data_IF_392418492637
#
_entry.id   IF_392418492637
#
_cell.length_a   1.000
_cell.length_b   1.000
_cell.length_c   1.000
_cell.angle_alpha   90.00
_cell.angle_beta   90.00
_cell.angle_gamma   90.00
#
_symmetry.space_group_name_H-M   'P 1'
#
loop_
_entity.id
_entity.type
_entity.pdbx_description
1 polymer ?
#
# COMPACT_ATOMS: atom_id res chain seq x y z
N UNK A 1 -29.83 12.64 8.19
CA UNK A 1 -30.64 12.87 9.13
C UNK A 1 -31.08 14.39 9.03
N UNK A 2 -32.74 15.05 8.94
CA UNK A 2 -33.11 16.49 8.76
C UNK A 2 -34.19 16.75 10.09
N UNK A 3 -34.27 18.27 10.06
CA UNK A 3 -35.59 18.21 10.99
C UNK A 3 -35.55 17.73 12.35
N UNK A 4 -33.99 18.20 12.91
CA UNK A 4 -33.84 18.04 14.45
C UNK A 4 -34.51 18.97 15.26
N UNK A 5 -34.99 19.27 16.01
CA UNK A 5 -35.13 20.20 17.60
C UNK A 5 -34.27 20.76 18.07
N UNK A 6 -34.10 22.24 17.89
CA UNK A 6 -33.30 23.27 18.93
C UNK A 6 -33.21 22.23 20.64
N UNK A 7 -32.11 22.35 20.89
CA UNK A 7 -32.41 21.66 22.49
C UNK A 7 -32.14 20.23 22.72
N UNK A 8 -31.86 19.61 21.41
CA UNK A 8 -32.07 18.31 20.86
C UNK A 8 -30.61 17.87 20.79
N UNK A 9 -29.86 17.22 22.19
CA UNK A 9 -28.66 16.78 21.33
C UNK A 9 -28.57 14.90 20.76
N UNK A 10 -27.65 14.60 19.89
CA UNK A 10 -27.93 14.21 18.94
C UNK A 10 -27.09 12.98 19.39
N UNK A 11 -27.49 11.51 19.35
CA UNK A 11 -26.44 10.33 19.54
C UNK A 11 -26.48 9.71 18.52
N UNK A 12 -25.18 9.54 17.67
CA UNK A 12 -24.91 8.56 16.55
C UNK A 12 -24.32 7.40 16.95
N UNK A 13 -24.71 6.50 16.83
CA UNK A 13 -23.65 5.12 17.53
C UNK A 13 -23.80 4.04 16.24
N UNK A 14 -23.07 3.57 15.92
CA UNK A 14 -22.45 2.72 15.02
C UNK A 14 -22.05 1.55 15.52
N UNK A 15 -22.07 0.05 15.53
CA UNK A 15 -22.05 -0.88 16.01
C UNK A 15 -21.51 -1.98 15.35
N UNK A 16 -20.24 -2.93 15.63
CA UNK A 16 -20.11 -4.27 14.65
C UNK A 16 -20.87 -5.49 15.38
N UNK A 17 -21.72 -6.45 15.47
CA UNK A 17 -22.19 -7.62 15.73
C UNK A 17 -22.58 -6.78 17.67
N UNK A 18 -23.23 -5.45 17.49
CA UNK A 18 -23.22 -5.06 19.28
C UNK A 18 -22.15 -4.83 20.05
N UNK A 19 -21.20 -5.61 19.59
CA UNK A 19 -20.03 -5.48 20.54
C UNK A 19 -19.12 -4.54 20.54
N UNK A 20 -18.92 -3.93 18.80
CA UNK A 20 -17.90 -3.08 18.95
C UNK A 20 -18.19 -1.41 18.55
N UNK A 21 -18.90 -0.83 19.40
CA UNK A 21 -19.81 0.58 19.23
C UNK A 21 -18.53 2.13 19.10
N UNK A 22 -19.07 2.26 18.50
CA UNK A 22 -18.41 3.69 18.31
C UNK A 22 -19.46 4.73 18.16
N UNK A 23 -19.81 6.22 19.26
CA UNK A 23 -20.66 6.67 19.56
C UNK A 23 -20.02 8.32 19.29
N UNK A 24 -20.87 8.68 18.67
CA UNK A 24 -20.64 10.70 18.73
C UNK A 24 -21.87 11.13 19.21
N UNK A 25 -21.67 12.36 20.18
CA UNK A 25 -22.54 13.22 20.58
C UNK A 25 -22.91 14.47 19.62
N UNK A 26 -23.77 14.96 18.68
CA UNK A 26 -23.90 16.16 18.29
C UNK A 26 -24.64 17.15 19.14
N UNK A 27 -23.72 17.92 19.76
CA UNK A 27 -24.23 19.33 20.83
C UNK A 27 -25.38 20.20 19.17
N UNK A 28 -26.97 20.27 20.09
CA UNK A 28 -27.60 21.12 19.62
C UNK A 28 -26.86 22.69 19.40
N UNK A 29 -27.47 23.07 18.39
CA UNK A 29 -26.93 24.64 18.38
C UNK A 29 -27.89 25.67 19.24
N UNK A 30 -27.39 26.42 19.95
CA UNK A 30 -28.13 27.87 20.67
C UNK A 30 -29.30 27.96 20.47
N UNK A 31 -28.91 28.51 18.73
CA UNK A 31 -29.80 29.26 17.98
C UNK A 31 -29.75 28.97 16.88
N UNK A 32 -31.02 28.88 15.65
CA UNK A 32 -30.84 28.64 14.27
C UNK A 32 -30.83 30.27 13.37
N UNK A 33 -30.93 31.41 13.97
CA UNK A 33 -32.05 32.32 13.58
C UNK A 33 -30.66 32.92 12.49
N UNK A 34 -29.46 33.14 13.32
CA UNK A 34 -28.51 33.60 12.51
C UNK A 34 -27.73 32.23 11.84
N UNK A 35 -28.16 32.21 10.28
CA UNK A 35 -26.82 31.35 9.81
C UNK A 35 -25.94 31.40 9.46
N UNK A 36 -25.50 32.74 9.74
CA UNK A 36 -23.67 32.99 9.51
C UNK A 36 -22.69 32.15 11.02
N UNK A 37 -23.24 32.51 12.11
CA UNK A 37 -22.41 31.48 13.19
C UNK A 37 -22.20 30.11 12.31
N UNK A 38 -22.83 29.77 11.96
CA UNK A 38 -22.18 28.15 11.87
C UNK A 38 -21.84 27.60 10.94
N UNK A 39 -21.25 26.91 10.37
CA UNK A 39 -21.04 26.95 8.85
C UNK A 39 -22.17 26.36 7.70
N UNK A 40 -22.23 26.61 6.94
CA UNK A 40 -22.98 26.41 5.75
C UNK A 40 -22.87 25.28 5.06
N UNK A 41 -22.01 23.87 5.67
CA UNK A 41 -21.48 22.95 5.30
C UNK A 41 -21.94 21.86 6.57
N UNK A 42 -21.98 20.52 6.38
CA UNK A 42 -22.00 19.71 7.25
C UNK A 42 -21.14 18.53 6.48
N UNK A 43 -20.25 17.77 7.55
CA UNK A 43 -19.02 17.44 6.74
C UNK A 43 -19.13 15.39 7.67
N UNK A 44 -18.51 14.54 6.62
CA UNK A 44 -18.91 13.27 7.94
C UNK A 44 -17.23 12.09 6.57
N UNK A 45 -16.71 11.92 7.93
CA UNK A 45 -15.03 10.95 7.29
C UNK A 45 -13.74 11.79 7.99
N UNK A 46 -12.85 11.52 7.74
CA UNK A 46 -12.21 11.12 6.54
C UNK A 46 -12.54 9.51 6.59
N UNK A 47 -13.16 8.74 5.31
CA UNK A 47 -13.30 7.58 4.67
C UNK A 47 -12.46 7.12 4.02
N UNK A 48 -11.80 5.69 4.13
CA UNK A 48 -10.70 5.61 3.19
C UNK A 48 -11.32 5.20 1.52
N UNK A 49 -11.21 5.79 0.58
CA UNK A 49 -11.78 5.33 -0.80
C UNK A 49 -11.40 4.01 -1.41
N UNK A 50 -12.55 3.54 -1.82
CA UNK A 50 -12.57 1.98 -2.65
C UNK A 50 -11.86 2.08 -4.22
N UNK A 51 -12.08 3.29 -4.40
CA UNK A 51 -12.00 3.45 -5.66
C UNK A 51 -10.58 3.53 -5.94
N UNK A 52 -10.06 4.62 -5.44
CA UNK A 52 -8.78 5.35 -5.45
C UNK A 52 -7.75 5.15 -4.02
N UNK A 53 -6.92 3.75 -4.32
CA UNK A 53 -6.10 3.17 -3.14
C UNK A 53 -4.89 4.85 -2.83
N UNK A 54 -5.01 4.87 -1.61
CA UNK A 54 -3.96 5.78 -0.84
C UNK A 54 -4.90 7.05 -0.62
N UNK A 55 -6.43 7.31 -1.02
CA UNK A 55 -6.96 8.30 -0.80
C UNK A 55 -8.28 8.23 -0.14
N UNK A 56 -8.31 9.35 0.66
CA UNK A 56 -10.01 9.28 1.37
C UNK A 56 -10.47 10.15 0.65
N UNK A 57 -12.14 9.95 1.40
CA UNK A 57 -13.26 10.78 0.93
C UNK A 57 -13.70 11.45 1.79
N UNK A 58 -14.48 12.95 1.78
CA UNK A 58 -14.98 13.34 2.89
C UNK A 58 -16.36 13.28 2.05
N UNK A 59 -17.73 13.32 2.82
CA UNK A 59 -18.90 13.65 2.68
C UNK A 59 -19.61 14.23 3.23
N UNK A 60 -20.25 15.54 2.34
CA UNK A 60 -20.66 17.01 2.43
C UNK A 60 -22.40 17.23 1.95
N UNK A 61 -22.90 18.15 2.91
CA UNK A 61 -24.06 18.97 2.29
C UNK A 61 -23.60 20.03 2.75
N UNK A 62 -24.21 20.98 1.74
CA UNK A 62 -23.90 22.44 1.84
C UNK A 62 -26.11 22.84 1.88
N UNK A 63 -25.86 23.56 2.45
CA UNK A 63 -26.86 25.03 2.70
C UNK A 63 -27.29 25.47 0.97
N UNK A 64 -28.27 25.57 0.79
CA UNK A 64 -28.92 26.15 -0.54
C UNK A 64 -28.02 27.70 -0.97
N UNK A 65 -27.41 27.43 -2.13
CA UNK A 65 -26.71 28.86 -2.34
C UNK A 65 -25.71 29.11 -1.81
N UNK A 66 -24.61 28.01 -1.28
CA UNK A 66 -23.63 27.92 -0.16
C UNK A 66 -22.30 27.27 -1.61
N UNK A 67 -21.38 27.77 -1.50
CA UNK A 67 -20.22 27.07 -2.50
C UNK A 67 -19.19 26.89 -1.84
N UNK A 68 -18.58 25.59 -2.31
CA UNK A 68 -17.05 24.89 -1.54
C UNK A 68 -16.07 25.22 -2.34
N UNK A 69 -14.63 24.85 -1.39
CA UNK A 69 -13.76 25.33 -2.38
C UNK A 69 -12.76 24.35 -1.07
N UNK A 70 -11.97 23.35 -1.92
CA UNK A 70 -10.71 22.24 -1.03
C UNK A 70 -9.45 22.46 -1.55
N UNK A 71 -8.82 22.48 -0.29
CA UNK A 71 -7.17 22.73 -0.98
C UNK A 71 -6.68 21.34 -1.50
N UNK A 72 -7.34 20.24 -1.66
CA UNK A 72 -7.10 19.30 -2.23
C UNK A 72 -8.32 18.56 -2.59
N UNK A 73 -7.87 17.38 -3.48
CA UNK A 73 -9.04 16.70 -4.54
C UNK A 73 -10.27 17.35 -5.08
N UNK A 74 -11.42 16.51 -4.89
CA UNK A 74 -12.39 17.22 -6.11
C UNK A 74 -13.74 17.30 -5.21
N UNK A 75 -14.06 18.51 -4.88
CA UNK A 75 -15.67 18.24 -4.37
C UNK A 75 -16.57 18.36 -5.76
N UNK A 76 -17.40 17.26 -5.68
CA UNK A 76 -18.53 16.80 -7.10
C UNK A 76 -19.34 16.03 -5.96
N UNK A 77 -20.92 16.83 -6.55
CA UNK A 77 -22.15 15.47 -6.09
C UNK A 77 -22.02 15.35 -3.93
N UNK A 78 -21.36 16.13 -3.52
CA UNK A 78 -21.58 16.01 -1.99
C UNK A 78 -20.77 14.89 -1.54
N UNK A 79 -19.16 14.91 -2.39
CA UNK A 79 -17.79 14.32 -1.91
C UNK A 79 -17.04 14.93 -2.31
N UNK A 80 -15.90 14.83 -1.11
CA UNK A 80 -14.49 15.43 -1.78
C UNK A 80 -13.96 14.33 -1.62
N UNK A 81 -13.16 13.89 -3.10
CA UNK A 81 -12.68 12.61 -3.34
C UNK A 81 -10.90 13.16 -3.65
N UNK A 82 -10.49 11.92 -3.54
CA UNK A 82 -8.90 11.69 -4.11
C UNK A 82 -7.71 12.74 -3.43
N UNK A 83 -8.20 12.68 -1.93
CA UNK A 83 -7.21 13.27 -0.83
C UNK A 83 -6.68 12.63 -0.56
N UNK A 84 -5.03 12.66 -0.25
CA UNK A 84 -3.87 11.49 -0.09
C UNK A 84 -3.97 11.35 1.01
N UNK A 85 -4.08 10.50 1.28
CA UNK A 85 -3.69 10.08 2.90
C UNK A 85 -2.62 10.66 3.47
N UNK A 86 -2.55 10.79 4.39
CA UNK A 86 -1.49 11.66 5.73
C UNK A 86 -1.78 13.33 5.52
N UNK A 87 -2.74 13.32 4.49
CA UNK A 87 -2.54 15.08 4.20
C UNK A 87 -4.12 15.48 4.74
N UNK A 88 -4.24 16.54 5.50
CA UNK A 88 -5.13 17.06 6.13
C UNK A 88 -5.80 18.22 5.21
N UNK A 89 -7.22 17.82 5.17
CA UNK A 89 -8.01 18.46 4.00
C UNK A 89 -8.49 20.17 4.63
N UNK A 90 -7.88 21.44 3.91
CA UNK A 90 -9.13 22.23 4.38
C UNK A 90 -10.27 22.45 3.50
N UNK A 91 -11.26 22.92 4.08
CA UNK A 91 -12.96 23.07 3.36
C UNK A 91 -12.72 24.36 3.31
N UNK A 92 -13.08 25.50 2.61
CA UNK A 92 -13.73 26.48 2.64
C UNK A 92 -15.26 26.65 2.24
N UNK A 93 -16.01 26.99 3.20
CA UNK A 93 -17.47 27.02 2.76
C UNK A 93 -17.93 28.65 2.98
N UNK A 94 -18.24 29.33 1.27
CA UNK A 94 -18.90 30.71 1.56
C UNK A 94 -20.43 30.44 1.16
N UNK A 95 -21.39 31.55 1.80
CA UNK A 95 -22.69 32.07 1.63
C UNK A 95 -22.58 33.52 1.52
N UNK A 96 -23.28 33.75 0.71
CA UNK A 96 -23.58 35.01 -0.28
C UNK A 96 -24.14 35.67 1.37
N UNK A 97 -23.40 37.31 1.72
CA UNK A 97 -24.05 37.88 3.37
C UNK A 97 -23.35 37.46 4.24
N UNK A 98 -22.54 36.37 3.98
CA UNK A 98 -21.81 35.88 5.57
C UNK A 98 -20.02 35.82 5.26
N UNK A 99 -19.18 36.10 5.95
CA UNK A 99 -18.00 35.72 6.14
C UNK A 99 -17.24 34.08 5.89
N UNK A 100 -16.35 33.82 5.30
CA UNK A 100 -15.82 32.81 4.37
C UNK A 100 -15.79 31.59 5.85
N UNK A 101 -16.17 30.30 5.93
CA UNK A 101 -15.87 30.10 7.25
C UNK A 101 -14.34 28.53 6.44
N UNK A 102 -13.70 28.37 7.21
CA UNK A 102 -12.31 27.26 7.10
C UNK A 102 -12.54 26.17 7.86
N UNK A 103 -12.71 25.05 7.54
CA UNK A 103 -12.69 23.80 8.19
C UNK A 103 -11.53 23.18 7.82
N UNK A 104 -10.82 22.34 8.87
CA UNK A 104 -9.77 21.46 8.92
C UNK A 104 -10.30 20.01 9.29
N UNK A 105 -10.32 19.22 8.06
CA UNK A 105 -10.68 17.98 8.72
C UNK A 105 -8.98 17.06 8.67
N UNK A 106 -8.95 16.35 9.50
CA UNK A 106 -7.84 15.50 9.89
C UNK A 106 -7.61 14.88 8.72
N UNK A 107 -6.20 14.75 8.78
CA UNK A 107 -5.60 13.31 7.70
C UNK A 107 -6.21 12.04 8.12
N UNK A 108 -6.86 11.34 7.06
CA UNK A 108 -7.29 10.07 6.98
C UNK A 108 -6.18 9.30 6.70
N UNK A 109 -5.83 8.24 7.63
CA UNK A 109 -4.67 7.16 8.12
C UNK A 109 -5.48 5.98 6.58
N UNK A 110 -4.92 6.28 5.22
CA UNK A 110 -5.57 5.01 4.48
C UNK A 110 -4.12 4.25 4.41
N UNK A 111 -4.39 2.80 4.90
CA UNK A 111 -3.45 2.04 4.25
C UNK A 111 -2.99 1.93 3.04
N UNK A 112 -2.23 1.77 2.22
CA UNK A 112 -2.22 1.45 0.35
C UNK A 112 -1.61 -0.25 0.68
N UNK A 113 -2.15 -1.16 0.36
CA UNK A 113 -1.85 -1.89 0.56
C UNK A 113 -0.47 -2.48 -0.46
N UNK A 114 0.53 -2.90 0.50
CA UNK A 114 1.56 -3.01 -0.55
C UNK A 114 1.43 -4.40 -1.26
N UNK A 115 1.68 -3.96 -2.58
CA UNK A 115 1.21 -5.23 -2.96
C UNK A 115 3.00 -5.63 -3.66
N UNK A 116 3.59 -6.56 -2.70
CA UNK A 116 4.97 -6.87 -2.98
C UNK A 116 4.59 -7.06 -4.61
N UNK A 117 6.04 -6.74 -4.95
CA UNK A 117 6.68 -7.05 -6.70
C UNK A 117 6.66 -8.39 -6.77
N UNK A 118 6.27 -9.41 -7.88
CA UNK A 118 6.56 -10.67 -8.15
C UNK A 118 8.13 -10.92 -8.67
N UNK A 119 8.86 -11.71 -7.83
CA UNK A 119 10.31 -11.65 -8.12
C UNK A 119 10.73 -13.33 -8.70
N UNK A 120 11.64 -13.63 -9.14
CA UNK A 120 12.09 -15.04 -9.85
C UNK A 120 13.27 -15.48 -9.94
N UNK A 121 14.21 -16.38 -9.65
CA UNK A 121 15.38 -16.56 -9.57
C UNK A 121 15.52 -17.96 -10.41
N UNK A 122 16.66 -17.60 -11.37
CA UNK A 122 17.06 -18.82 -12.29
C UNK A 122 18.33 -19.39 -11.46
N UNK A 123 19.05 -20.48 -11.76
CA UNK A 123 19.65 -21.30 -11.43
C UNK A 123 20.92 -21.01 -11.77
N UNK A 124 22.08 -20.37 -10.79
CA UNK A 124 23.76 -19.84 -11.06
C UNK A 124 24.06 -20.62 -12.70
N UNK A 125 24.40 -19.81 -13.44
CA UNK A 125 25.04 -20.50 -15.17
C UNK A 125 26.69 -19.76 -14.27
N UNK A 126 27.60 -20.82 -15.12
CA UNK A 126 29.16 -20.20 -14.74
C UNK A 126 29.66 -20.14 -15.74
N UNK A 127 30.35 -19.04 -15.73
CA UNK A 127 31.40 -18.06 -16.84
C UNK A 127 32.78 -17.84 -16.29
N UNK A 128 33.25 -19.06 -16.48
CA UNK A 128 34.76 -19.00 -15.96
C UNK A 128 34.84 -19.04 -14.53
N UNK A 129 35.66 -17.99 -13.62
CA UNK A 129 35.81 -17.87 -12.69
C UNK A 129 34.26 -16.83 -12.19
N UNK A 130 33.33 -16.47 -12.38
CA UNK A 130 32.71 -15.54 -12.21
C UNK A 130 31.05 -16.49 -12.96
N UNK A 131 30.12 -16.48 -12.02
CA UNK A 131 28.68 -16.80 -12.77
C UNK A 131 27.43 -15.77 -12.57
N UNK A 132 26.34 -16.04 -13.41
CA UNK A 132 25.37 -15.22 -13.97
C UNK A 132 24.26 -15.84 -13.31
N UNK A 133 23.30 -14.81 -13.04
CA UNK A 133 21.88 -15.85 -12.85
C UNK A 133 21.05 -14.53 -13.56
N UNK A 134 19.89 -15.78 -14.19
CA UNK A 134 18.51 -14.53 -14.74
C UNK A 134 17.69 -14.45 -13.35
N UNK A 135 16.94 -13.60 -13.95
CA UNK A 135 15.80 -13.08 -12.62
C UNK A 135 14.02 -12.60 -14.00
N UNK A 136 13.25 -13.09 -13.32
CA UNK A 136 12.17 -12.21 -13.96
C UNK A 136 11.75 -11.18 -12.30
N UNK A 137 11.50 -9.89 -12.86
CA UNK A 137 10.96 -8.94 -11.98
C UNK A 137 9.53 -8.62 -12.80
N UNK A 138 8.30 -8.18 -12.11
CA UNK A 138 7.27 -7.70 -12.18
C UNK A 138 7.64 -6.03 -12.18
N UNK A 139 8.88 -5.28 -12.24
CA UNK A 139 8.77 -3.89 -11.27
C UNK A 139 10.66 -3.86 -12.27
N UNK A 140 10.86 -2.59 -12.69
CA UNK A 140 12.03 -2.03 -13.17
C UNK A 140 12.98 -1.90 -11.95
N UNK A 141 12.77 -0.99 -10.86
CA UNK A 141 14.01 -1.17 -9.71
C UNK A 141 14.00 -2.98 -8.94
N UNK A 142 15.58 -2.99 -9.81
CA UNK A 142 16.06 -4.43 -8.96
C UNK A 142 17.55 -3.84 -8.64
N UNK A 143 17.66 -4.64 -7.34
CA UNK A 143 19.23 -4.36 -7.17
C UNK A 143 19.81 -5.68 -6.53
N UNK A 144 20.91 -5.54 -6.60
CA UNK A 144 21.72 -7.24 -5.89
C UNK A 144 22.98 -6.65 -5.46
N UNK A 145 23.30 -6.95 -3.90
CA UNK A 145 24.22 -7.29 -3.60
C UNK A 145 25.64 -7.82 -4.00
N UNK A 146 25.71 -8.56 -5.34
CA UNK A 146 27.09 -8.82 -5.86
C UNK A 146 26.58 -8.94 -7.56
N UNK A 147 27.62 -8.55 -7.68
CA UNK A 147 27.48 -8.65 -9.15
C UNK A 147 27.20 -7.13 -10.36
N UNK A 148 26.77 -7.25 -11.40
CA UNK A 148 25.98 -5.91 -11.96
C UNK A 148 24.73 -6.46 -12.34
N UNK A 149 23.72 -6.21 -12.45
CA UNK A 149 22.19 -5.99 -12.78
C UNK A 149 22.62 -5.32 -14.40
N UNK A 150 22.46 -6.17 -15.44
CA UNK A 150 21.96 -6.25 -16.99
C UNK A 150 20.73 -6.23 -17.47
N UNK A 151 19.92 -5.79 -17.83
CA UNK A 151 18.60 -6.13 -18.25
C UNK A 151 18.22 -7.18 -17.40
N UNK A 152 17.60 -8.28 -17.78
CA UNK A 152 16.93 -9.54 -16.72
C UNK A 152 17.84 -10.44 -16.33
N UNK A 153 19.62 -10.10 -15.98
CA UNK A 153 20.78 -11.07 -15.85
C UNK A 153 21.58 -10.11 -14.81
N UNK A 154 21.94 -10.80 -13.55
CA UNK A 154 22.89 -10.43 -12.75
C UNK A 154 24.62 -11.20 -13.25
N UNK A 155 25.30 -10.50 -14.07
CA UNK A 155 26.59 -10.99 -14.34
C UNK A 155 27.76 -10.28 -13.60
N UNK A 156 29.00 -11.34 -13.60
CA UNK A 156 29.90 -11.02 -13.13
C UNK A 156 30.45 -11.45 -11.14
N UNK A 157 29.11 -12.20 -10.74
CA UNK A 157 29.36 -12.78 -9.45
C UNK A 157 30.24 -13.05 -9.23
N UNK A 158 30.76 -12.90 -8.60
CA UNK A 158 32.33 -14.13 -8.01
C UNK A 158 31.71 -14.99 -7.38
N UNK A 159 32.52 -16.26 -7.30
CA UNK A 159 31.76 -17.92 -7.34
C UNK A 159 32.93 -17.51 -5.37
N UNK A 160 31.88 -18.21 -4.59
CA UNK A 160 31.74 -18.14 -3.17
C UNK A 160 31.13 -17.09 -2.43
N UNK A 161 30.61 -16.46 -3.79
CA UNK A 161 29.56 -15.22 -2.76
C UNK A 161 28.17 -15.30 -3.63
N UNK A 162 27.42 -15.60 -2.46
CA UNK A 162 25.32 -15.41 -2.48
C UNK A 162 25.01 -14.46 -3.12
N UNK A 163 24.24 -14.30 -3.74
CA UNK A 163 23.38 -13.36 -4.26
C UNK A 163 22.11 -13.53 -4.06
N UNK A 164 21.82 -11.81 -3.17
CA UNK A 164 20.67 -11.47 -2.66
C UNK A 164 20.08 -10.33 -3.52
N UNK A 165 19.03 -10.38 -4.34
CA UNK A 165 18.32 -9.68 -5.41
C UNK A 165 16.91 -8.86 -4.64
N UNK A 166 16.80 -7.57 -4.73
CA UNK A 166 15.62 -7.11 -4.28
C UNK A 166 15.08 -6.39 -5.24
N UNK A 167 13.85 -6.50 -5.56
CA UNK A 167 12.94 -6.04 -6.10
C UNK A 167 11.73 -5.02 -5.56
N UNK A 168 12.14 -3.89 -6.21
CA UNK A 168 11.16 -2.62 -5.23
C UNK A 168 9.94 -1.81 -6.02
N UNK A 169 8.96 -2.29 -5.30
CA UNK A 169 7.43 -1.26 -5.90
C UNK A 169 7.26 -0.17 -5.41
N UNK A 170 7.71 0.13 -4.47
CA UNK A 170 7.34 1.80 -3.27
C UNK A 170 8.00 1.86 -2.07
N UNK A 171 7.94 2.45 -1.69
CA UNK A 171 8.84 2.27 -0.35
C UNK A 171 8.17 1.56 0.49
N UNK A 172 8.77 0.99 1.34
CA UNK A 172 8.67 -0.07 2.44
C UNK A 172 8.08 -1.41 2.01
N UNK A 173 8.15 -1.84 0.26
CA UNK A 173 7.24 -2.28 -0.92
C UNK A 173 8.50 -3.47 -1.48
N UNK A 174 8.78 -4.41 -1.17
CA UNK A 174 10.55 -4.95 -1.16
C UNK A 174 9.87 -6.50 -1.60
N UNK A 175 10.39 -6.96 -2.55
CA UNK A 175 10.37 -8.58 -2.24
C UNK A 175 12.05 -8.82 -2.39
N UNK A 176 12.59 -10.40 -2.00
CA UNK A 176 13.89 -10.12 -1.58
C UNK A 176 13.95 -11.44 -1.78
N UNK A 177 14.71 -11.87 -3.41
CA UNK A 177 15.05 -13.58 -3.18
C UNK A 177 16.93 -13.87 -3.05
N UNK A 178 17.00 -14.73 -2.91
CA UNK A 178 18.52 -15.51 -2.97
C UNK A 178 18.64 -16.58 -3.47
N UNK A 179 19.52 -16.72 -4.07
CA UNK A 179 20.40 -17.86 -4.89
C UNK A 179 22.04 -18.09 -4.34
N UNK A 180 22.20 -18.83 -3.65
CA UNK A 180 23.59 -19.56 -3.19
C UNK A 180 24.21 -19.61 -4.55
N UNK A 181 25.70 -19.22 -4.20
CA UNK A 181 26.74 -19.54 -5.00
C UNK A 181 26.80 -20.95 -5.85
N UNK A 182 27.90 -21.19 -6.65
CA UNK A 182 27.99 -22.79 -7.50
C UNK A 182 29.03 -22.91 -6.30
N UNK A 183 29.49 -23.73 -6.09
CA UNK A 183 30.48 -24.46 -5.09
C UNK A 183 31.55 -24.68 -5.56
N UNK A 184 32.08 -24.86 -7.26
CA UNK A 184 32.59 -24.50 -8.43
C UNK A 184 32.57 -24.01 -9.51
N UNK A 185 33.15 -23.38 -10.27
CA UNK A 185 32.74 -23.25 -11.72
C UNK A 185 33.67 -24.58 -12.75
N UNK A 186 34.41 -24.85 -11.99
CA UNK A 186 35.38 -25.68 -12.64
C UNK A 186 35.87 -26.95 -12.67
N UNK A 187 34.22 -27.40 -12.45
CA UNK A 187 33.79 -29.09 -12.37
C UNK A 187 33.36 -29.12 -13.71
N UNK A 188 33.60 -30.56 -14.33
CA UNK A 188 32.94 -31.04 -15.81
C UNK A 188 31.16 -31.65 -15.80
N UNK A 189 30.59 -31.25 -15.06
CA UNK A 189 29.16 -31.61 -14.54
C UNK A 189 28.27 -30.25 -14.70
N UNK A 190 27.39 -30.59 -15.83
CA UNK A 190 26.21 -29.54 -16.04
C UNK A 190 25.34 -29.81 -14.93
N UNK A 191 25.21 -28.80 -14.09
CA UNK A 191 24.04 -28.42 -13.62
C UNK A 191 22.91 -28.39 -13.80
N UNK A 192 21.44 -29.22 -13.39
CA UNK A 192 20.21 -29.27 -14.05
C UNK A 192 19.77 -27.24 -13.69
N UNK A 193 18.91 -27.00 -15.06
CA UNK A 193 18.54 -25.29 -14.69
C UNK A 193 17.02 -25.35 -13.63
N UNK A 194 17.82 -25.04 -12.95
CA UNK A 194 16.23 -24.92 -10.96
C UNK A 194 15.90 -23.30 -11.40
N UNK A 195 14.87 -23.21 -11.70
CA UNK A 195 14.20 -22.24 -11.19
C UNK A 195 13.54 -22.04 -10.34
N UNK A 196 13.05 -21.07 -8.81
CA UNK A 196 12.27 -21.22 -8.24
C UNK A 196 11.69 -19.39 -8.20
N UNK A 197 10.58 -19.69 -7.67
CA UNK A 197 9.12 -18.51 -7.84
C UNK A 197 9.41 -18.03 -5.77
N UNK A 198 8.92 -16.82 -5.89
CA UNK A 198 9.01 -16.13 -4.87
C UNK A 198 7.71 -17.41 -3.70
N UNK A 199 7.76 -17.44 -2.47
CA UNK A 199 6.39 -17.62 -1.79
C UNK A 199 5.31 -17.30 -2.17
N UNK A 200 4.14 -18.13 -1.84
CA UNK A 200 2.59 -17.48 -1.42
C UNK A 200 2.11 -18.00 -0.28
N UNK A 201 2.08 -17.30 0.25
CA UNK A 201 0.85 -17.39 1.84
C UNK A 201 -0.52 -17.96 1.47
N UNK A 202 -0.20 -19.43 2.28
CA UNK A 202 -1.45 -19.98 2.37
C UNK A 202 -1.95 -19.76 3.80
N UNK A 203 -2.10 -18.81 4.91
CA UNK A 203 -2.81 -19.10 5.69
C UNK A 203 -1.79 -18.91 7.01
N UNK A 204 -1.32 -20.41 7.55
CA UNK A 204 -0.14 -20.61 8.01
C UNK A 204 1.14 -21.03 7.34
N UNK A 205 1.03 -21.56 6.41
CA UNK A 205 1.96 -22.31 5.43
C UNK A 205 2.05 -21.65 3.89
N UNK A 206 3.15 -21.29 2.96
CA UNK A 206 3.46 -20.80 1.82
C UNK A 206 3.89 -22.30 0.88
N UNK A 207 3.40 -22.05 -0.48
CA UNK A 207 3.94 -22.64 -1.27
C UNK A 207 5.10 -21.98 -2.37
N UNK A 208 5.49 -22.62 -3.21
CA UNK A 208 6.61 -21.83 -4.07
C UNK A 208 6.54 -22.64 -5.07
N UNK A 209 6.42 -22.49 -5.96
CA UNK A 209 6.69 -22.51 -7.45
C UNK A 209 7.79 -22.69 -8.26
N UNK A 210 8.43 -24.27 -8.80
CA UNK A 210 9.63 -24.59 -9.18
C UNK A 210 9.61 -24.99 -10.64
N UNK A 211 10.41 -24.35 -11.50
CA UNK A 211 10.45 -25.38 -12.48
C UNK A 211 12.13 -26.50 -12.60
N UNK A 212 12.16 -27.41 -13.09
CA UNK A 212 13.55 -28.34 -13.18
C UNK A 212 13.65 -28.49 -14.73
N UNK A 213 15.10 -28.46 -15.75
CA UNK A 213 14.90 -28.66 -16.66
C UNK A 213 16.51 -29.42 -16.57
N UNK A 214 16.59 -30.31 -17.37
CA UNK A 214 17.56 -31.35 -16.94
C UNK A 214 17.53 -32.54 -16.26
N UNK A 215 18.93 -33.28 -15.86
CA UNK A 215 18.80 -34.60 -15.18
C UNK A 215 19.13 -33.97 -13.69
N UNK A 216 18.26 -34.67 -12.62
CA UNK A 216 18.43 -34.53 -11.37
C UNK A 216 16.90 -34.51 -10.75
N UNK A 217 17.09 -34.47 -9.16
CA UNK A 217 15.73 -34.39 -8.42
C UNK A 217 15.59 -33.22 -7.43
N UNK A 218 14.60 -32.41 -7.30
CA UNK A 218 14.23 -31.63 -6.26
C UNK A 218 14.10 -31.85 -4.94
N UNK A 219 14.84 -31.68 -3.94
CA UNK A 219 14.33 -31.86 -2.06
C UNK A 219 14.64 -31.19 -1.51
N UNK A 220 13.75 -30.80 -0.88
CA UNK A 220 13.55 -29.54 0.10
C UNK A 220 14.25 -30.04 1.37
N UNK A 221 15.27 -29.16 1.87
CA UNK A 221 15.98 -28.85 2.99
C UNK A 221 15.21 -27.24 3.64
N UNK A 222 14.77 -28.06 4.77
CA UNK A 222 14.13 -26.76 5.83
C UNK A 222 15.78 -25.59 6.78
N UNK A 223 15.56 -25.01 6.65
CA UNK A 223 16.91 -24.03 7.02
C UNK A 223 15.98 -23.14 8.00
N UNK A 224 16.32 -22.79 9.21
CA UNK A 224 15.72 -22.08 10.43
C UNK A 224 16.64 -20.52 10.30
N UNK A 225 16.09 -19.46 9.70
CA UNK A 225 16.26 -18.57 9.62
C UNK A 225 16.21 -17.85 10.53
N UNK A 226 17.52 -16.96 11.39
CA UNK A 226 17.13 -16.20 12.87
C UNK A 226 17.22 -14.62 12.41
N UNK A 227 16.45 -14.85 11.53
CA UNK A 227 16.05 -12.69 11.69
C UNK A 227 15.47 -12.88 12.95
N UNK A 228 16.11 -11.86 13.89
CA UNK A 228 15.63 -11.11 14.90
C UNK A 228 14.75 -9.76 14.23
N UNK A 229 13.32 -9.96 15.29
CA UNK A 229 12.38 -9.12 14.89
C UNK A 229 13.33 -8.12 15.56
#
# INVERSE_FOLDING_TARGET
MTNIAIGTNVIISASINGSCVSSHTVVSPVSCTNVCENPAITLSGPVCSTSAVGTYVVNYTLVSGATIQVSSGTALNGVVSGVASGVPLSVTVSLAGCADKVILVPAGSCAVPCQKPTLTLASPVCNGSTYSVSFYSSVASVTANAGQVVGNSITGIPVGTAVSVTATAGAGCVEVQSVASPASCTVSCTAPDLSVGQPICNGNTYSVSYSLNGPGSVSVMGERSWVTR
#
